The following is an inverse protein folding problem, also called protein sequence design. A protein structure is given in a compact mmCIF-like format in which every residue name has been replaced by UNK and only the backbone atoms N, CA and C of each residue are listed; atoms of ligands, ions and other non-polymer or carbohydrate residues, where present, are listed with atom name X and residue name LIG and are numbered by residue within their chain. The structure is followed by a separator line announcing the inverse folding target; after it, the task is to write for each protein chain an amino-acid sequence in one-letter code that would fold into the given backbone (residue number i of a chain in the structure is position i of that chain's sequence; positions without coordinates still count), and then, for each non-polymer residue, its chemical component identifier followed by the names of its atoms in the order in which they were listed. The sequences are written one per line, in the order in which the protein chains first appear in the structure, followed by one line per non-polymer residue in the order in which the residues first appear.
data_IF_169141543101
#
_entry.id   IF_169141543101
#
_cell.length_a   1.000
_cell.length_b   1.000
_cell.length_c   1.000
_cell.angle_alpha   90.00
_cell.angle_beta   90.00
_cell.angle_gamma   90.00
#
_symmetry.space_group_name_H-M   'P 1'
#
loop_
_entity.id
_entity.type
_entity.pdbx_description
1 polymer ?
#
# COMPACT_ATOMS: atom_id res chain seq x y z
N UNK A 1 -29.14 -21.58 1.16
CA UNK A 1 -27.83 -20.88 1.65
C UNK A 1 -27.61 -20.22 0.44
N UNK A 2 -26.28 -18.96 1.17
CA UNK A 2 -25.94 -17.81 0.57
C UNK A 2 -24.72 -18.99 -0.55
N UNK A 3 -24.48 -18.46 -1.30
CA UNK A 3 -22.98 -19.11 -1.82
C UNK A 3 -22.06 -17.90 -1.46
N UNK A 4 -21.16 -18.60 -0.74
CA UNK A 4 -19.76 -17.81 -0.13
C UNK A 4 -19.02 -17.36 -1.43
N UNK A 5 -18.85 -16.35 -2.10
CA UNK A 5 -17.94 -16.13 -2.69
C UNK A 5 -16.84 -15.41 -2.39
N UNK A 6 -15.98 -16.77 -2.21
CA UNK A 6 -14.62 -16.59 -1.27
C UNK A 6 -13.92 -16.46 -2.47
N UNK A 7 -12.84 -15.54 -2.75
CA UNK A 7 -12.14 -15.27 -3.40
C UNK A 7 -10.71 -15.71 -2.76
N UNK A 8 -9.48 -16.51 -3.33
CA UNK A 8 -8.66 -16.90 -3.04
C UNK A 8 -7.47 -16.08 -3.40
N UNK A 9 -6.72 -15.50 -2.76
CA UNK A 9 -5.57 -14.50 -3.08
C UNK A 9 -4.36 -15.55 -2.72
N UNK A 10 -3.74 -15.65 -3.71
CA UNK A 10 -2.59 -16.83 -3.88
C UNK A 10 -1.34 -15.93 -3.67
N UNK A 11 -1.45 -15.00 -4.29
CA UNK A 11 0.28 -14.18 -4.37
C UNK A 11 0.33 -13.10 -3.54
N UNK A 12 -0.39 -13.31 -2.11
CA UNK A 12 -0.09 -12.09 -1.02
C UNK A 12 -0.02 -12.77 0.37
N UNK A 13 1.14 -12.15 1.02
CA UNK A 13 1.09 -12.64 2.54
C UNK A 13 -0.29 -12.02 3.43
N UNK A 14 -1.10 -13.30 3.69
CA UNK A 14 -2.30 -12.64 4.18
C UNK A 14 -1.76 -11.96 5.64
N UNK A 15 -0.65 -12.36 6.30
CA UNK A 15 -0.30 -10.93 7.48
C UNK A 15 -0.66 -9.00 6.64
N UNK A 16 0.45 -9.15 6.00
CA UNK A 16 0.82 -8.00 4.96
C UNK A 16 -0.41 -7.34 4.47
N UNK A 17 -1.68 -8.38 4.08
CA UNK A 17 -2.47 -7.98 3.03
C UNK A 17 -3.53 -7.67 4.80
N UNK A 18 -4.09 -7.72 5.61
CA UNK A 18 -4.50 -7.86 6.69
C UNK A 18 -3.87 -6.72 7.58
N UNK A 19 -2.81 -6.05 7.58
CA UNK A 19 -2.48 -4.70 8.21
C UNK A 19 -2.64 -4.20 6.87
N UNK A 20 -2.35 -3.95 5.97
CA UNK A 20 -2.66 -2.86 4.48
C UNK A 20 -4.20 -2.65 4.96
N UNK A 21 -4.92 -3.46 5.08
CA UNK A 21 -6.62 -3.00 5.50
C UNK A 21 -6.63 -2.32 6.48
N UNK A 22 -6.33 -3.27 7.47
CA UNK A 22 -6.15 -2.36 8.78
C UNK A 22 -5.36 -0.94 9.02
N UNK A 23 -4.83 -0.59 8.28
CA UNK A 23 -4.03 0.43 8.08
C UNK A 23 -5.35 1.55 6.96
N UNK A 24 -5.62 0.69 6.09
CA UNK A 24 -6.82 1.60 5.02
C UNK A 24 -8.32 1.82 5.75
N UNK A 25 -8.63 1.26 6.81
CA UNK A 25 -9.52 1.36 7.36
C UNK A 25 -9.40 1.96 8.89
N UNK A 26 -8.16 2.34 9.21
CA UNK A 26 -7.98 3.57 10.37
C UNK A 26 -8.00 2.78 11.53
N UNK A 27 -8.07 1.39 11.29
CA UNK A 27 -8.08 0.30 12.52
C UNK A 27 -6.87 -0.30 12.65
N UNK A 28 -6.09 0.14 12.83
CA UNK A 28 -4.26 -0.14 12.99
C UNK A 28 -4.22 0.80 13.90
N UNK A 29 -3.34 0.48 15.10
CA UNK A 29 -3.06 1.12 16.58
C UNK A 29 -1.56 1.54 15.86
N UNK A 30 -0.80 0.78 15.04
CA UNK A 30 0.06 0.69 14.70
C UNK A 30 0.79 2.19 13.77
N UNK A 31 1.66 2.61 13.35
CA UNK A 31 2.10 3.78 13.05
C UNK A 31 2.64 3.06 11.53
N UNK A 32 2.13 4.01 10.15
CA UNK A 32 2.54 3.52 9.32
C UNK A 32 4.21 3.84 8.96
N UNK A 33 5.39 2.93 8.74
CA UNK A 33 6.18 2.87 8.62
C UNK A 33 6.84 3.10 7.16
N UNK A 34 7.73 3.77 6.33
CA UNK A 34 8.36 3.81 5.02
C UNK A 34 8.57 2.21 4.61
N UNK A 35 8.82 1.73 5.53
CA UNK A 35 9.34 0.14 4.81
C UNK A 35 7.78 -0.21 4.96
N UNK A 36 6.63 -0.43 5.22
CA UNK A 36 5.38 -0.77 5.60
C UNK A 36 5.01 -0.30 4.12
N UNK A 37 4.73 0.98 4.14
CA UNK A 37 4.15 1.80 3.18
C UNK A 37 4.97 1.14 1.48
N UNK A 38 6.33 0.99 1.47
CA UNK A 38 6.74 0.23 0.26
C UNK A 38 5.72 -1.24 -0.25
N UNK A 39 5.53 -1.39 0.92
CA UNK A 39 5.38 -3.04 0.41
C UNK A 39 3.78 -3.05 0.27
N UNK A 40 3.69 -2.37 0.95
CA UNK A 40 1.65 -2.16 0.91
C UNK A 40 1.95 -1.69 -0.10
N UNK A 41 2.04 -0.86 -1.06
CA UNK A 41 1.82 -0.18 -1.98
C UNK A 41 2.26 -1.05 -2.94
N UNK A 42 3.27 -1.76 -3.42
CA UNK A 42 3.25 -3.04 -4.09
C UNK A 42 2.06 -3.87 -4.36
N UNK A 43 1.56 -4.44 -3.13
CA UNK A 43 0.40 -4.55 -2.82
C UNK A 43 -0.95 -4.05 -3.27
N UNK A 44 -1.06 -2.76 -3.48
CA UNK A 44 -2.03 -2.05 -3.88
C UNK A 44 -2.30 -2.36 -5.11
N UNK A 45 -1.07 -2.03 -6.23
CA UNK A 45 -0.90 -1.72 -7.02
C UNK A 45 -1.20 -3.39 -7.70
N UNK A 46 -0.65 -4.32 -7.09
CA UNK A 46 -0.75 -5.83 -7.82
C UNK A 46 -2.04 -6.00 -7.39
N UNK A 47 -3.18 -5.18 -6.63
CA UNK A 47 -4.47 -5.56 -6.78
C UNK A 47 -5.56 -4.50 -7.31
N UNK A 48 -5.23 -3.74 -7.72
CA UNK A 48 -5.49 -2.44 -8.34
C UNK A 48 -6.66 -1.54 -7.36
N UNK A 49 -6.12 -1.40 -5.43
CA UNK A 49 -6.82 -0.88 -4.96
C UNK A 49 -6.24 0.43 -4.95
N UNK A 50 -6.69 1.42 -5.38
CA UNK A 50 -6.58 3.06 -5.42
C UNK A 50 -6.57 3.73 -4.65
N UNK A 51 -7.80 3.56 -3.96
CA UNK A 51 -7.84 4.11 -2.03
C UNK A 51 -6.33 3.88 -1.20
N UNK A 52 -5.91 2.82 -1.54
CA UNK A 52 -4.47 2.47 -1.19
C UNK A 52 -2.93 3.12 -1.51
N UNK A 53 -3.44 3.01 -2.65
CA UNK A 53 -2.25 3.63 -3.41
C UNK A 53 -1.97 5.35 -3.12
N UNK A 54 -3.29 6.15 -3.30
CA UNK A 54 -3.28 7.30 -3.03
C UNK A 54 -3.17 7.45 -1.59
N UNK A 55 -3.13 7.13 -0.47
CA UNK A 55 -3.12 7.03 0.86
C UNK A 55 -1.85 6.89 1.45
N UNK A 56 -0.99 5.84 0.70
CA UNK A 56 0.08 5.61 0.88
C UNK A 56 1.02 6.76 -0.21
N UNK A 57 0.62 6.86 -0.89
CA UNK A 57 1.66 7.86 -1.99
C UNK A 57 1.40 9.09 -1.36
N UNK A 58 0.53 9.53 -0.44
CA UNK A 58 0.48 11.25 0.26
C UNK A 58 1.52 10.60 1.77
N UNK A 59 1.05 9.81 2.03
CA UNK A 59 2.30 9.11 3.41
C UNK A 59 3.83 9.21 2.60
N UNK A 60 4.27 8.48 1.64
CA UNK A 60 5.32 8.93 1.25
C UNK A 60 5.94 10.08 0.57
N UNK A 61 5.01 10.70 0.51
CA UNK A 61 5.20 12.11 0.19
C UNK A 61 5.25 13.47 0.74
N UNK A 62 4.31 13.07 2.43
CA UNK A 62 4.78 14.11 3.28
C UNK A 62 5.87 13.18 4.14
N UNK A 63 6.59 12.53 3.94
CA UNK A 63 7.54 12.38 5.05
C UNK A 63 9.01 12.49 4.89
N UNK A 64 9.76 13.38 6.03
CA UNK A 64 11.13 13.34 5.22
C UNK A 64 12.14 11.77 5.46
N UNK A 65 11.73 11.08 5.63
CA UNK A 65 12.58 9.83 6.51
C UNK A 65 13.11 9.36 4.75
N UNK A 66 12.24 9.68 4.03
CA UNK A 66 12.79 9.66 2.07
C UNK A 66 13.69 10.54 1.72
N UNK A 67 15.04 10.32 0.95
CA UNK A 67 15.49 11.36 0.03
C UNK A 67 14.46 11.15 -1.10
N UNK A 68 14.37 12.32 -1.46
CA UNK A 68 13.45 12.61 -2.80
C UNK A 68 14.09 11.68 -4.20
N UNK A 69 15.84 11.12 -4.54
CA UNK A 69 15.72 10.37 -5.07
C UNK A 69 15.10 9.18 -4.90
N UNK A 70 15.16 8.59 -3.67
CA UNK A 70 14.53 7.46 -3.37
C UNK A 70 12.61 7.57 -3.68
N UNK A 71 12.20 8.65 -3.43
CA UNK A 71 10.74 9.33 -3.73
C UNK A 71 10.68 8.74 -5.38
N UNK A 72 11.89 9.43 -6.30
CA UNK A 72 11.39 9.24 -7.53
C UNK A 72 11.62 8.08 -8.01
N UNK A 73 12.67 6.84 -8.00
CA UNK A 73 12.87 5.69 -7.72
C UNK A 73 11.11 4.93 -7.69
N UNK A 74 10.83 4.74 -6.41
CA UNK A 74 9.12 4.31 -6.14
C UNK A 74 8.28 4.87 -7.18
N UNK A 75 8.45 5.88 -7.65
CA UNK A 75 7.72 6.64 -8.90
C UNK A 75 7.35 5.89 -9.70
N UNK A 76 8.55 5.16 -10.47
CA UNK A 76 8.98 4.90 -11.62
C UNK A 76 9.31 3.15 -11.24
N UNK A 77 8.92 2.48 -9.93
CA UNK A 77 8.89 1.07 -9.80
C UNK A 77 7.52 0.64 -9.98
N UNK A 78 6.80 1.92 -9.36
CA UNK A 78 5.29 1.57 -9.05
C UNK A 78 4.16 2.19 -10.35
N UNK A 79 4.80 3.09 -11.28
CA UNK A 79 4.02 3.79 -12.12
C UNK A 79 2.88 4.82 -11.57
N UNK A 80 3.72 5.27 -10.48
CA UNK A 80 2.64 6.53 -9.00
C UNK A 80 2.92 8.22 -9.65
N UNK A 81 1.50 7.90 -10.44
CA UNK A 81 1.43 9.37 -10.67
C UNK A 81 1.91 10.89 -9.68
N UNK A 82 1.37 10.72 -8.43
CA UNK A 82 1.33 11.65 -8.26
C UNK A 82 3.31 12.23 -7.54
N UNK A 83 3.78 11.07 -7.65
CA UNK A 83 5.13 10.89 -7.35
C UNK A 83 6.29 11.25 -8.57
N UNK A 84 5.68 11.62 -9.53
CA UNK A 84 6.49 11.63 -10.83
C UNK A 84 6.62 13.27 -10.84
#
# INVERSE_FOLDING_TARGET
KSKKNEIEIKDANPEDFDEMLKIMYGNSTESITVENAIRFLTMADMFDIQIAKDRLENFLLSTDFISIHRKYLLAEEHNLKILK
#
